data_IF_999849241076
#
_entry.id   IF_999849241076
#
_cell.length_a   1.000
_cell.length_b   1.000
_cell.length_c   1.000
_cell.angle_alpha   90.00
_cell.angle_beta   90.00
_cell.angle_gamma   90.00
#
_symmetry.space_group_name_H-M   'P 1'
#
loop_
_entity.id
_entity.type
_entity.pdbx_description
1 polymer ?
#
# COMPACT_ATOMS: atom_id res chain seq x y z
N UNK A 1 -6.94 6.81 11.37
CA UNK A 1 -7.39 5.21 11.50
C UNK A 1 -8.36 5.08 12.92
N UNK A 2 -8.18 5.69 13.47
CA UNK A 2 -9.11 5.42 14.72
C UNK A 2 -10.21 6.28 14.95
N UNK A 3 -10.31 7.28 14.17
CA UNK A 3 -11.30 8.25 13.77
C UNK A 3 -12.28 7.85 12.87
N UNK A 4 -11.91 7.44 11.68
CA UNK A 4 -12.53 6.59 10.85
C UNK A 4 -12.67 5.31 11.33
N UNK A 5 -12.31 4.42 12.13
CA UNK A 5 -12.19 2.76 12.51
C UNK A 5 -11.41 2.13 11.62
N UNK A 6 -11.31 2.62 10.69
CA UNK A 6 -10.69 1.98 9.62
C UNK A 6 -8.62 1.88 9.48
N UNK A 7 -8.42 1.19 8.94
CA UNK A 7 -6.93 1.08 8.56
C UNK A 7 -7.00 0.43 7.25
N UNK A 8 -7.96 0.36 6.29
CA UNK A 8 -8.22 -0.16 5.18
C UNK A 8 -7.62 1.01 4.02
N UNK A 9 -6.61 0.10 3.44
CA UNK A 9 -5.97 1.36 1.77
C UNK A 9 -6.67 0.52 0.79
N UNK A 10 -7.07 1.29 -0.24
CA UNK A 10 -7.56 0.71 -1.36
C UNK A 10 -6.91 1.16 -2.40
N UNK A 11 -6.78 -0.01 -2.97
CA UNK A 11 -5.64 0.03 -3.99
C UNK A 11 -6.16 0.49 -5.36
N UNK A 12 -5.59 1.67 -6.12
CA UNK A 12 -6.42 2.14 -7.56
C UNK A 12 -5.79 1.76 -8.27
N UNK A 13 -5.76 0.59 -9.01
CA UNK A 13 -4.62 -0.37 -9.96
C UNK A 13 -6.14 -0.50 -11.25
N UNK A 14 -6.05 0.35 -11.74
CA UNK A 14 -7.27 0.68 -13.51
C UNK A 14 -6.61 -0.46 -14.43
N UNK A 15 -7.53 -1.21 -14.65
CA UNK A 15 -7.05 -1.72 -16.25
C UNK A 15 -7.98 -1.56 -16.83
N UNK A 16 -7.84 -1.54 -18.54
CA UNK A 16 -9.05 -0.97 -19.48
C UNK A 16 -9.84 -2.18 -20.09
N UNK A 17 -9.20 -3.33 -19.47
CA UNK A 17 -9.66 -4.87 -19.60
C UNK A 17 -10.94 -4.63 -18.49
N UNK A 18 -11.02 -4.54 -18.07
CA UNK A 18 -11.22 -5.04 -16.20
C UNK A 18 -12.39 -3.69 -16.30
N UNK A 19 -12.37 -2.58 -16.63
CA UNK A 19 -13.28 -1.88 -16.72
C UNK A 19 -14.78 -2.36 -16.70
N UNK A 20 -15.60 -1.52 -15.78
CA UNK A 20 -16.82 -2.02 -16.06
C UNK A 20 -17.96 -1.78 -17.48
N UNK A 21 -18.66 -2.50 -17.75
CA UNK A 21 -19.32 -2.58 -19.78
C UNK A 21 -20.48 -1.43 -19.61
N UNK A 22 -20.96 -0.25 -18.64
CA UNK A 22 -20.80 1.04 -18.52
C UNK A 22 -20.05 2.04 -19.41
N UNK A 23 -18.87 1.58 -19.44
CA UNK A 23 -17.89 2.52 -19.54
C UNK A 23 -17.16 1.87 -20.88
N UNK A 24 -16.70 3.19 -21.96
CA UNK A 24 -16.43 2.50 -23.41
C UNK A 24 -14.76 1.59 -23.13
N UNK A 25 -14.23 1.40 -21.78
CA UNK A 25 -12.83 0.70 -22.03
C UNK A 25 -11.73 1.34 -22.59
N UNK A 26 -11.57 2.84 -22.36
CA UNK A 26 -10.93 3.71 -23.10
C UNK A 26 -9.97 4.22 -22.11
N UNK A 27 -8.56 4.70 -22.44
CA UNK A 27 -7.89 5.10 -21.38
C UNK A 27 -8.45 6.35 -20.98
N UNK A 28 -9.21 7.16 -21.45
CA UNK A 28 -9.91 8.37 -20.56
C UNK A 28 -11.03 8.32 -20.03
N UNK A 29 -11.97 6.53 -19.71
CA UNK A 29 -12.46 6.60 -18.89
C UNK A 29 -11.54 5.83 -17.56
N UNK A 30 -10.42 5.85 -17.75
CA UNK A 30 -9.92 5.64 -15.80
C UNK A 30 -9.81 6.72 -15.23
N UNK A 31 -9.61 7.96 -15.45
CA UNK A 31 -9.85 8.58 -14.46
C UNK A 31 -11.38 8.88 -14.12
N UNK A 32 -12.40 8.63 -15.21
CA UNK A 32 -13.78 8.71 -14.38
C UNK A 32 -13.85 7.86 -13.27
N UNK A 33 -13.41 6.25 -14.09
CA UNK A 33 -13.43 5.22 -13.24
C UNK A 33 -12.85 5.39 -11.54
N UNK A 34 -11.73 6.09 -11.51
CA UNK A 34 -11.11 6.59 -10.36
C UNK A 34 -11.57 7.22 -9.29
N UNK A 35 -12.16 8.13 -9.77
CA UNK A 35 -13.37 9.02 -9.05
C UNK A 35 -14.29 8.60 -8.71
N UNK A 36 -15.09 7.94 -9.65
CA UNK A 36 -16.59 6.62 -8.95
C UNK A 36 -16.22 6.24 -7.75
N UNK A 37 -15.17 5.66 -7.55
CA UNK A 37 -14.55 4.44 -7.17
C UNK A 37 -13.93 5.24 -5.58
N UNK A 38 -13.31 6.41 -5.62
CA UNK A 38 -12.94 7.07 -5.12
C UNK A 38 -14.47 7.93 -3.69
N UNK A 39 -15.07 8.37 -4.54
CA UNK A 39 -16.56 9.15 -4.07
C UNK A 39 -17.31 7.94 -3.35
N UNK A 40 -17.66 6.45 -4.03
CA UNK A 40 -18.01 5.87 -3.68
C UNK A 40 -17.84 4.60 -2.00
N UNK A 41 -15.86 5.31 -1.99
CA UNK A 41 -15.75 4.13 -1.24
C UNK A 41 -14.43 5.07 -0.11
N UNK A 42 -14.93 6.80 -0.09
CA UNK A 42 -13.91 7.83 0.82
C UNK A 42 -14.06 7.65 2.45
N UNK A 43 -15.50 7.02 2.52
CA UNK A 43 -15.87 6.90 4.18
C UNK A 43 -15.19 5.74 4.76
N UNK A 44 -15.13 4.87 3.78
CA UNK A 44 -14.81 3.51 4.49
C UNK A 44 -13.18 3.32 4.28
N UNK A 45 -12.60 4.16 3.99
CA UNK A 45 -10.91 3.94 4.10
C UNK A 45 -10.21 4.97 4.41
N UNK A 46 -9.08 4.86 4.63
CA UNK A 46 -8.12 5.95 5.28
C UNK A 46 -7.31 6.51 4.19
N UNK A 47 -6.75 5.51 3.02
CA UNK A 47 -5.55 5.77 2.09
C UNK A 47 -5.80 4.89 1.10
N UNK A 48 -5.40 6.05 0.16
CA UNK A 48 -5.74 4.84 -1.48
C UNK A 48 -3.81 5.18 -1.63
N UNK A 49 -3.52 3.89 -2.51
CA UNK A 49 -2.66 3.12 -3.11
C UNK A 49 -2.42 3.20 -4.57
N UNK A 50 -2.53 4.10 -5.35
CA UNK A 50 -2.14 3.89 -7.07
C UNK A 50 -0.56 3.65 -7.30
N UNK A 51 -1.15 2.06 -7.95
CA UNK A 51 -0.04 0.99 -8.47
C UNK A 51 0.53 2.16 -9.71
N UNK A 52 1.96 2.63 -9.48
CA UNK A 52 1.96 3.85 -11.43
C UNK A 52 2.03 2.74 -12.56
N UNK A 53 2.81 1.23 -11.98
CA UNK A 53 2.63 0.64 -13.39
C UNK A 53 1.34 0.46 -14.40
N UNK A 54 0.15 0.56 -14.02
CA UNK A 54 -0.77 0.50 -14.51
C UNK A 54 -0.95 1.92 -15.37
N UNK A 55 -0.52 2.84 -14.82
CA UNK A 55 -0.30 4.56 -15.28
C UNK A 55 0.82 4.36 -16.47
N UNK A 56 2.24 3.79 -15.90
CA UNK A 56 2.60 3.88 -16.83
C UNK A 56 2.82 3.42 -17.89
N UNK A 57 2.04 2.03 -17.98
CA UNK A 57 2.00 1.62 -19.60
C UNK A 57 0.95 1.86 -20.49
N UNK A 58 0.45 3.08 -19.92
CA UNK A 58 -0.67 3.91 -20.87
C UNK A 58 0.33 5.29 -21.48
N UNK A 59 1.60 5.57 -21.07
CA UNK A 59 2.74 6.33 -21.45
C UNK A 59 2.11 7.79 -21.05
N UNK A 60 2.09 8.66 -21.80
CA UNK A 60 2.21 9.98 -21.23
C UNK A 60 0.44 10.61 -20.88
N UNK A 61 -0.44 9.42 -21.30
CA UNK A 61 -1.45 10.01 -20.91
C UNK A 61 -1.76 9.47 -19.61
N UNK A 62 -1.07 8.27 -19.25
CA UNK A 62 -1.08 7.82 -17.79
C UNK A 62 -0.77 8.29 -16.63
N UNK A 63 0.10 9.27 -16.91
CA UNK A 63 0.83 10.14 -15.95
C UNK A 63 -0.24 10.96 -15.55
N UNK A 64 -0.62 11.89 -16.96
CA UNK A 64 -1.97 12.43 -16.36
C UNK A 64 -3.29 12.40 -15.69
N UNK A 65 -3.31 10.68 -15.74
CA UNK A 65 -4.36 9.94 -15.13
C UNK A 65 -4.50 10.19 -13.73
N UNK A 66 -2.98 9.88 -13.46
CA UNK A 66 -2.11 9.40 -11.92
C UNK A 66 -2.06 11.00 -11.32
N UNK A 67 -1.45 12.06 -11.64
CA UNK A 67 -2.02 13.52 -11.27
C UNK A 67 -2.97 13.49 -10.99
N UNK A 68 -3.94 13.84 -12.02
CA UNK A 68 -5.27 14.02 -11.96
C UNK A 68 -6.14 12.86 -10.93
N UNK A 69 -5.80 11.98 -10.58
CA UNK A 69 -6.24 10.69 -10.10
C UNK A 69 -5.82 11.29 -8.14
N UNK A 70 -4.76 11.54 -8.14
CA UNK A 70 -4.06 11.43 -6.93
C UNK A 70 -4.70 13.26 -5.97
N UNK A 71 -5.02 14.26 -6.97
CA UNK A 71 -5.51 15.34 -7.22
C UNK A 71 -6.87 15.42 -6.53
N UNK A 72 -7.63 14.61 -6.93
CA UNK A 72 -9.31 13.82 -6.67
C UNK A 72 -9.15 13.25 -5.47
N UNK A 73 -8.53 13.00 -4.58
CA UNK A 73 -8.14 12.18 -3.10
C UNK A 73 -8.70 13.03 -2.37
N UNK A 74 -9.53 13.24 -1.35
CA UNK A 74 -9.53 14.06 -0.51
C UNK A 74 -8.48 14.65 0.50
N UNK A 75 -7.94 15.56 1.16
CA UNK A 75 -6.67 15.85 1.75
C UNK A 75 -6.97 14.88 3.18
N UNK A 76 -7.84 14.21 3.32
CA UNK A 76 -8.13 13.74 4.47
C UNK A 76 -7.37 11.95 4.83
N UNK A 77 -7.07 11.97 3.60
CA UNK A 77 -6.51 10.60 2.87
C UNK A 77 -5.43 10.04 2.65
N UNK A 78 -4.30 9.38 3.29
CA UNK A 78 -3.13 9.14 2.92
C UNK A 78 -2.49 8.62 1.41
N UNK A 79 -1.97 9.25 0.60
CA UNK A 79 -1.63 8.79 -0.57
C UNK A 79 -0.36 8.14 -0.51
N UNK A 80 -0.16 6.76 -1.02
CA UNK A 80 0.67 5.92 -1.29
C UNK A 80 0.82 5.57 -2.45
N UNK A 81 2.21 6.23 -3.16
CA UNK A 81 2.38 6.23 -5.06
C UNK A 81 3.30 4.61 -4.52
N UNK A 82 2.56 3.35 -5.15
CA UNK A 82 3.20 2.34 -5.54
C UNK A 82 4.28 2.13 -6.66
N UNK A 83 5.59 2.52 -6.49
CA UNK A 83 6.53 2.81 -7.65
C UNK A 83 7.52 1.79 -7.25
N UNK A 84 7.51 1.44 -6.45
CA UNK A 84 8.41 0.11 -5.85
C UNK A 84 10.00 0.71 -6.32
N UNK A 85 10.70 2.08 -6.55
CA UNK A 85 11.57 2.65 -6.84
C UNK A 85 12.67 2.22 -5.88
N UNK A 86 13.93 2.19 -6.77
CA UNK A 86 15.38 2.06 -6.03
C UNK A 86 15.92 2.75 -7.40
N UNK A 87 17.38 2.99 -6.93
CA UNK A 87 18.17 3.51 -7.94
C UNK A 87 19.76 4.10 -6.77
N UNK A 88 20.47 4.99 -7.08
CA UNK A 88 21.72 5.53 -6.55
C UNK A 88 21.48 7.08 -6.66
N UNK A 89 21.83 7.29 -5.32
CA UNK A 89 22.47 8.78 -5.07
C UNK A 89 21.70 10.21 -5.64
N UNK A 90 22.20 10.61 -6.69
CA UNK A 90 21.27 11.96 -7.53
C UNK A 90 20.06 11.08 -8.38
N UNK A 91 20.05 9.94 -8.77
CA UNK A 91 18.85 9.37 -9.54
C UNK A 91 17.71 9.02 -8.19
N UNK A 92 18.20 8.53 -7.10
CA UNK A 92 17.01 8.12 -6.22
C UNK A 92 16.19 9.86 -5.89
N UNK A 93 17.40 10.75 -5.63
CA UNK A 93 16.59 12.18 -5.63
C UNK A 93 15.45 12.58 -6.61
N UNK A 94 15.73 12.26 -7.76
CA UNK A 94 15.32 12.68 -8.96
C UNK A 94 13.58 11.79 -8.90
N UNK A 95 13.68 10.71 -8.50
CA UNK A 95 12.18 9.51 -8.37
C UNK A 95 11.87 10.37 -7.06
N UNK A 96 12.23 10.82 -6.11
CA UNK A 96 12.00 11.54 -4.80
C UNK A 96 10.87 12.65 -4.86
N UNK A 97 12.00 13.01 -5.95
CA UNK A 97 11.19 14.63 -6.74
C UNK A 97 9.98 14.41 -7.57
N UNK A 98 9.76 13.35 -8.37
CA UNK A 98 8.67 13.31 -9.12
C UNK A 98 7.50 12.78 -8.51
N UNK A 99 8.02 11.90 -7.37
CA UNK A 99 6.45 11.16 -6.36
C UNK A 99 6.24 12.65 -5.32
N UNK A 100 6.97 13.62 -4.80
CA UNK A 100 6.83 14.00 -3.70
C UNK A 100 6.75 15.61 -4.10
N UNK A 101 7.53 16.00 -4.66
CA UNK A 101 7.20 17.16 -5.69
C UNK A 101 6.22 17.35 -6.09
N UNK A 102 6.05 16.81 -7.41
CA UNK A 102 5.47 16.49 -8.68
C UNK A 102 3.84 16.13 -8.26
N UNK A 103 4.27 14.80 -7.80
CA UNK A 103 2.71 13.71 -7.88
C UNK A 103 1.93 14.24 -6.05
N UNK A 104 2.80 15.26 -5.17
CA UNK A 104 2.52 15.14 -3.78
C UNK A 104 1.85 14.20 -3.42
N UNK A 105 2.40 13.00 -3.61
CA UNK A 105 2.13 11.72 -2.49
C UNK A 105 2.29 11.73 -1.52
N UNK A 106 1.79 11.40 -0.18
CA UNK A 106 1.97 11.41 1.03
C UNK A 106 3.21 10.21 1.33
N UNK A 107 3.38 9.14 0.65
CA UNK A 107 4.48 8.21 0.71
C UNK A 107 4.59 7.15 -0.86
N UNK A 108 5.53 7.06 -1.01
CA UNK A 108 6.10 5.85 -2.04
C UNK A 108 6.63 4.88 -1.97
N UNK A 109 6.34 4.01 -2.36
CA UNK A 109 7.10 2.15 -1.91
C UNK A 109 8.42 2.39 -2.77
N UNK A 110 9.66 1.60 -1.90
CA UNK A 110 11.35 1.40 -2.31
C UNK A 110 11.70 -0.19 -2.00
N UNK A 111 12.39 0.10 -2.99
CA UNK A 111 13.09 -1.54 -3.08
C UNK A 111 14.42 -1.63 -2.31
N UNK A 112 14.65 -1.97 -1.68
CA UNK A 112 15.89 -1.65 -0.90
C UNK A 112 17.08 -2.80 -1.08
N UNK A 113 17.27 -3.97 -1.80
CA UNK A 113 18.11 -4.40 -2.51
C UNK A 113 19.65 -3.55 -2.64
N UNK A 114 19.56 -2.51 -3.52
CA UNK A 114 20.57 -1.86 -3.35
C UNK A 114 21.17 -1.46 -2.14
N UNK A 115 20.51 -1.35 -0.83
CA UNK A 115 20.89 -0.79 0.25
C UNK A 115 20.97 0.62 0.81
N UNK A 116 20.71 1.39 1.50
CA UNK A 116 20.82 2.61 2.21
C UNK A 116 20.59 3.92 1.48
N UNK A 117 21.83 3.47 0.65
CA UNK A 117 22.30 4.95 -0.01
C UNK A 117 21.27 5.16 -1.55
N UNK A 118 20.65 3.60 -1.47
CA UNK A 118 19.46 4.33 -2.66
C UNK A 118 17.90 4.62 -1.83
N UNK A 119 17.91 4.34 -0.69
CA UNK A 119 16.68 4.52 0.07
C UNK A 119 16.91 6.12 0.71
N UNK A 120 18.28 6.74 1.57
CA UNK A 120 18.23 8.06 2.03
C UNK A 120 17.26 9.15 1.24
N UNK A 121 17.82 9.41 0.30
CA UNK A 121 17.38 10.74 -0.51
C UNK A 121 15.87 10.73 -0.83
N UNK A 122 14.46 9.98 -0.38
CA UNK A 122 13.51 9.39 -0.24
C UNK A 122 13.50 10.20 1.23
N UNK A 123 14.03 10.18 2.41
CA UNK A 123 14.14 10.45 3.73
C UNK A 123 14.33 12.39 3.79
N UNK A 124 15.20 12.99 2.79
CA UNK A 124 15.02 14.22 2.53
C UNK A 124 13.87 15.23 2.87
N UNK A 125 12.88 14.62 2.19
CA UNK A 125 11.30 15.45 2.17
C UNK A 125 10.90 15.35 3.74
N UNK A 126 10.16 16.50 4.72
CA UNK A 126 9.88 16.08 5.85
C UNK A 126 8.44 16.29 5.72
N UNK A 127 7.73 15.43 6.53
CA UNK A 127 6.94 14.74 6.36
C UNK A 127 5.90 13.78 5.59
N UNK A 128 6.78 13.39 5.05
CA UNK A 128 6.72 12.15 3.75
C UNK A 128 7.26 10.63 4.19
N UNK A 129 6.54 9.51 3.72
CA UNK A 129 6.57 8.83 4.19
C UNK A 129 7.37 7.40 3.20
N UNK A 130 8.39 6.77 3.89
CA UNK A 130 9.15 5.40 2.93
C UNK A 130 8.77 4.23 2.90
N UNK A 131 7.97 3.41 2.32
CA UNK A 131 7.52 2.43 2.52
C UNK A 131 8.36 1.32 1.78
N UNK A 132 9.16 0.44 2.56
CA UNK A 132 10.10 -0.56 2.34
C UNK A 132 9.69 -1.62 1.69
N UNK A 133 10.17 -2.54 0.64
CA UNK A 133 9.49 -3.95 0.88
C UNK A 133 10.80 -4.87 1.70
N UNK A 134 9.26 -5.85 2.91
CA UNK A 134 10.06 -6.20 3.56
C UNK A 134 9.87 -7.71 3.30
N UNK A 135 8.49 -8.13 2.98
CA UNK A 135 8.81 -9.48 2.86
C UNK A 135 7.80 -9.40 1.65
N UNK A 136 7.53 -10.48 0.49
CA UNK A 136 6.41 -10.42 -0.62
C UNK A 136 6.28 -11.45 -0.80
N UNK A 137 4.44 -11.39 -0.89
CA UNK A 137 3.92 -12.54 -1.00
C UNK A 137 4.13 -13.44 -2.51
N UNK A 138 4.42 -12.79 -3.36
CA UNK A 138 5.32 -13.66 -4.84
C UNK A 138 5.82 -15.16 -4.20
N UNK A 139 5.83 -15.99 -5.13
CA UNK A 139 6.45 -16.99 -4.89
C UNK A 139 8.18 -17.04 -5.43
N UNK A 140 8.35 -16.38 -6.12
CA UNK A 140 9.76 -15.72 -5.96
C UNK A 140 10.41 -14.87 -4.74
N UNK A 141 10.11 -14.68 -4.01
CA UNK A 141 10.14 -14.32 -2.83
C UNK A 141 11.06 -15.53 -2.16
N UNK A 142 10.92 -16.51 -2.26
CA UNK A 142 11.74 -17.83 -1.78
C UNK A 142 13.10 -17.78 -2.99
N UNK A 143 13.05 -17.21 -3.67
CA UNK A 143 14.48 -17.10 -4.44
C UNK A 143 15.43 -16.53 -3.51
N UNK A 144 15.24 -15.50 -2.95
CA UNK A 144 16.52 -14.70 -1.91
C UNK A 144 16.13 -14.39 -0.53
N UNK A 145 14.49 -13.65 0.07
CA UNK A 145 14.15 -13.30 0.72
C UNK A 145 14.08 -14.70 2.07
N UNK A 146 13.84 -15.60 1.98
CA UNK A 146 13.76 -16.69 2.53
C UNK A 146 15.14 -17.55 2.91
N UNK A 147 16.55 -17.15 2.09
CA UNK A 147 17.68 -17.33 2.57
C UNK A 147 18.71 -17.40 4.03
N UNK A 148 18.70 -18.21 4.18
CA UNK A 148 19.17 -18.12 5.71
C UNK A 148 20.62 -17.87 5.92
N UNK A 149 21.22 -17.12 6.61
CA UNK A 149 21.82 -16.13 6.62
C UNK A 149 23.31 -17.10 7.94
N UNK A 150 24.04 -16.95 7.54
CA UNK A 150 25.43 -17.50 9.02
C UNK A 150 24.36 -17.00 10.64
N UNK A 151 24.44 -15.90 10.26
CA UNK A 151 23.61 -15.80 11.82
C UNK A 151 22.32 -16.68 12.38
N UNK A 152 22.17 -17.27 11.29
CA UNK A 152 20.45 -18.12 11.25
C UNK A 152 18.86 -17.25 11.08
N UNK A 153 19.59 -16.12 11.30
CA UNK A 153 18.61 -15.46 10.29
C UNK A 153 17.96 -15.41 8.94
N UNK A 154 16.89 -14.91 8.51
CA UNK A 154 16.75 -15.30 7.83
C UNK A 154 16.66 -13.95 6.95
N UNK A 155 17.46 -13.86 5.09
CA UNK A 155 17.59 -12.86 4.63
C UNK A 155 16.18 -10.92 4.83
N UNK A 156 14.91 -11.63 4.70
CA UNK A 156 14.39 -10.54 5.01
C UNK A 156 14.28 -9.81 6.66
N UNK A 157 14.33 -10.50 7.19
CA UNK A 157 14.64 -10.47 8.55
C UNK A 157 15.74 -9.22 8.77
N UNK A 158 16.82 -9.63 8.14
CA UNK A 158 17.97 -8.80 8.06
C UNK A 158 17.70 -7.28 7.18
N UNK A 159 17.13 -7.51 6.32
CA UNK A 159 16.66 -6.00 5.67
C UNK A 159 15.77 -5.51 6.50
N UNK A 160 14.54 -5.97 7.35
CA UNK A 160 13.83 -5.28 8.12
C UNK A 160 15.22 -4.57 9.20
N UNK A 161 15.37 -5.36 9.81
CA UNK A 161 16.48 -4.76 10.98
C UNK A 161 17.44 -3.82 10.41
N UNK A 162 17.96 -4.16 9.32
CA UNK A 162 18.99 -2.81 9.04
C UNK A 162 17.99 -1.69 9.13
N UNK A 163 17.01 -1.95 7.80
CA UNK A 163 16.03 -0.51 6.81
C UNK A 163 15.37 -0.02 8.05
N UNK A 164 14.64 -0.76 9.29
CA UNK A 164 14.11 0.34 10.46
C UNK A 164 15.46 1.61 11.06
N UNK A 165 16.34 1.55 10.70
CA UNK A 165 17.40 2.63 10.91
C UNK A 165 17.79 3.67 10.56
N UNK A 166 17.11 3.51 9.17
CA UNK A 166 17.80 4.38 7.97
C UNK A 166 16.46 6.12 7.73
N UNK A 167 14.85 5.97 8.55
CA UNK A 167 14.47 6.20 9.17
C UNK A 167 14.18 6.16 10.51
N UNK A 168 12.99 6.74 10.94
CA UNK A 168 12.47 5.80 11.95
C UNK A 168 10.86 5.67 12.11
N UNK A 169 10.52 5.62 13.12
CA UNK A 169 8.86 5.02 12.91
C UNK A 169 7.55 6.05 12.71
N UNK A 170 8.10 7.23 13.02
CA UNK A 170 7.25 8.19 12.53
C UNK A 170 7.15 8.58 11.06
N UNK A 171 8.35 7.64 9.88
CA UNK A 171 8.36 8.15 8.71
C UNK A 171 8.94 6.80 8.06
N UNK A 172 8.76 5.66 7.93
CA UNK A 172 9.12 4.30 7.84
C UNK A 172 8.02 3.44 8.28
N UNK A 173 7.71 2.80 7.18
CA UNK A 173 6.59 2.00 7.08
C UNK A 173 7.43 0.69 6.04
N UNK A 174 6.71 -0.67 6.13
CA UNK A 174 7.39 -2.10 5.63
C UNK A 174 6.02 -2.65 4.94
N UNK A 175 6.58 -3.19 3.92
CA UNK A 175 5.59 -4.18 3.09
C UNK A 175 5.80 -5.37 3.74
N UNK A 176 4.61 -5.70 4.08
CA UNK A 176 4.47 -7.58 4.54
C UNK A 176 3.55 -8.01 3.71
N UNK A 177 3.51 -9.07 3.17
CA UNK A 177 2.73 -10.04 2.14
C UNK A 177 1.71 -10.56 3.30
N UNK A 178 0.50 -10.33 2.85
CA UNK A 178 -0.81 -10.72 3.72
C UNK A 178 -0.85 -12.47 3.97
N UNK A 179 -0.10 -13.21 3.16
CA UNK A 179 0.21 -15.23 3.08
C UNK A 179 0.98 -15.04 4.27
N UNK A 180 1.70 -14.47 4.99
CA UNK A 180 2.78 -14.50 5.87
C UNK A 180 2.18 -14.29 6.95
N UNK A 181 1.13 -14.09 7.59
CA UNK A 181 0.58 -14.00 9.22
C UNK A 181 2.01 -14.55 10.35
N UNK A 182 2.41 -15.96 10.40
CA UNK A 182 3.35 -16.22 11.24
C UNK A 182 5.01 -15.38 11.51
N UNK A 183 5.34 -15.20 10.13
CA UNK A 183 6.49 -14.37 9.66
C UNK A 183 5.81 -12.74 10.44
N UNK A 184 4.72 -12.12 10.15
CA UNK A 184 4.23 -10.89 10.39
C UNK A 184 4.09 -10.83 11.89
N UNK A 185 3.75 -12.07 12.79
CA UNK A 185 4.50 -11.80 14.43
C UNK A 185 5.93 -11.96 14.64
N UNK A 186 7.08 -12.44 13.57
CA UNK A 186 8.06 -12.38 14.08
C UNK A 186 8.90 -11.19 13.75
N UNK A 187 8.26 -10.19 12.16
CA UNK A 187 8.45 -8.70 11.93
C UNK A 187 8.21 -8.00 12.61
N UNK A 188 7.08 -7.86 13.78
CA UNK A 188 6.61 -6.86 14.75
C UNK A 188 7.63 -7.19 15.85
N UNK A 189 8.08 -8.18 15.75
CA UNK A 189 9.22 -8.34 17.13
C UNK A 189 10.75 -7.83 16.88
N UNK A 190 10.57 -7.41 15.56
CA UNK A 190 11.80 -6.86 14.82
C UNK A 190 11.61 -5.23 14.82
N UNK A 191 10.30 -4.87 14.43
CA UNK A 191 9.77 -3.70 14.65
C UNK A 191 8.42 -3.27 15.04
N UNK A 192 8.51 -3.40 16.63
CA UNK A 192 7.47 -3.40 17.17
C UNK A 192 6.22 -2.15 16.85
N UNK A 193 7.01 -0.90 16.24
CA UNK A 193 5.94 0.29 16.76
C UNK A 193 5.79 1.21 15.13
N UNK A 194 6.83 0.29 14.17
CA UNK A 194 6.75 1.05 12.70
C UNK A 194 5.50 0.36 11.96
N UNK A 195 4.66 1.46 10.84
CA UNK A 195 3.41 0.52 10.36
C UNK A 195 3.80 -0.34 9.58
N UNK A 196 3.11 -1.24 9.31
CA UNK A 196 3.13 -1.99 7.85
C UNK A 196 2.02 -2.08 6.88
N UNK A 197 2.06 -1.87 5.72
CA UNK A 197 1.36 -2.38 4.80
C UNK A 197 1.36 -3.76 4.05
N UNK A 198 0.45 -4.10 4.30
CA UNK A 198 -0.22 -5.31 3.51
C UNK A 198 -0.83 -5.52 2.67
N UNK A 199 -0.64 -6.10 1.70
CA UNK A 199 -0.95 -6.08 0.24
C UNK A 199 -1.76 -7.81 0.24
N UNK A 200 -2.85 -7.79 -0.32
CA UNK A 200 -2.79 -9.30 -0.92
C UNK A 200 -3.89 -10.12 -0.46
N UNK A 201 -4.92 -9.23 1.16
CA UNK A 201 -6.25 -9.58 1.75
C UNK A 201 -7.03 -9.96 0.77
N UNK A 202 -7.82 -11.12 0.75
CA UNK A 202 -8.93 -11.46 0.18
C UNK A 202 -8.56 -11.84 -1.32
N UNK A 203 -8.04 -11.68 -2.36
CA UNK A 203 -7.83 -11.78 -3.63
C UNK A 203 -6.48 -12.68 -3.45
N UNK A 204 -5.36 -12.71 -2.20
CA UNK A 204 -4.70 -13.47 -2.42
C UNK A 204 -4.61 -14.66 -1.28
N UNK A 205 -5.46 -14.95 -0.77
CA UNK A 205 -5.89 -15.63 0.71
C UNK A 205 -6.08 -15.40 1.85
N UNK A 206 -5.06 -13.67 1.81
CA UNK A 206 -4.93 -13.52 3.24
C UNK A 206 -6.04 -13.85 4.32
N UNK A 207 -6.21 -13.44 5.71
CA UNK A 207 -7.22 -13.11 6.38
C UNK A 207 -7.06 -12.31 7.36
N UNK A 208 -7.99 -11.22 7.39
CA UNK A 208 -8.00 -10.50 7.81
C UNK A 208 -8.05 -9.83 9.69
N UNK A 209 -8.79 -11.22 10.16
CA UNK A 209 -8.56 -11.51 11.44
C UNK A 209 -7.44 -11.65 11.73
N UNK A 210 -6.67 -12.98 11.24
CA UNK A 210 -5.01 -13.41 11.17
C UNK A 210 -4.47 -12.19 11.45
N UNK A 211 -4.19 -11.32 10.32
CA UNK A 211 -3.03 -10.58 10.14
C UNK A 211 -3.29 -9.35 11.26
N UNK A 212 -4.96 -9.18 11.73
CA UNK A 212 -5.11 -7.99 12.65
C UNK A 212 -4.55 -8.54 13.95
N UNK A 213 -4.79 -9.82 14.14
CA UNK A 213 -4.80 -10.46 15.71
C UNK A 213 -2.80 -10.37 15.81
N UNK A 214 -2.03 -10.24 14.93
CA UNK A 214 -0.40 -10.70 14.49
C UNK A 214 0.27 -9.29 14.58
N UNK A 215 -0.42 -7.80 13.45
CA UNK A 215 0.11 -6.96 13.42
C UNK A 215 -0.78 -5.88 14.11
N UNK A 216 -1.71 -5.48 14.68
CA UNK A 216 -2.29 -4.51 15.49
C UNK A 216 -1.33 -3.86 16.38
N UNK A 217 -1.55 -2.86 16.94
CA UNK A 217 -0.33 -2.05 17.77
C UNK A 217 -1.47 -1.16 18.54
N UNK A 218 -1.19 -0.53 19.64
CA UNK A 218 -1.67 0.76 20.00
C UNK A 218 -2.33 1.60 19.45
N UNK A 219 -1.32 1.75 18.45
CA UNK A 219 -1.12 3.37 17.24
C UNK A 219 -1.65 2.24 15.95
N UNK A 220 -2.33 1.36 16.38
CA UNK A 220 -2.87 0.67 14.69
C UNK A 220 -1.55 0.22 14.20
N UNK A 221 -0.97 0.39 13.71
CA UNK A 221 0.47 0.01 13.30
C UNK A 221 0.52 -0.87 11.90
N UNK A 222 -1.30 -0.49 11.17
CA UNK A 222 -1.26 -1.84 10.03
C UNK A 222 -1.88 -0.63 8.89
N UNK A 223 -1.70 -1.15 8.06
CA UNK A 223 -2.87 -0.32 6.95
C UNK A 223 -2.45 -1.91 5.49
N UNK A 224 -3.81 -2.22 5.69
CA UNK A 224 -4.53 -3.53 4.94
C UNK A 224 -4.81 -2.63 3.44
N UNK A 225 -4.21 -3.03 2.46
CA UNK A 225 -4.56 -2.94 0.81
C UNK A 225 -4.92 -3.87 0.57
N UNK A 226 -5.98 -3.36 -0.36
CA UNK A 226 -7.19 -4.19 -0.78
C UNK A 226 -7.61 -3.41 -2.00
N UNK A 227 -7.39 -3.92 -3.20
CA UNK A 227 -7.24 -3.43 -4.57
C UNK A 227 -8.82 -4.04 -5.30
N UNK A 228 -8.34 -5.28 -6.02
CA UNK A 228 -9.36 -5.64 -7.46
C UNK A 228 -11.10 -6.13 -7.10
N UNK A 229 -10.52 -6.54 -5.58
CA UNK A 229 -12.14 -7.21 -5.09
C UNK A 229 -13.01 -5.72 -4.10
N UNK A 230 -12.62 -5.13 -4.29
CA UNK A 230 -13.45 -3.81 -4.16
C UNK A 230 -13.22 -2.87 -5.31
N UNK A 231 -12.70 -2.41 -6.48
CA UNK A 231 -13.09 -1.70 -7.65
C UNK A 231 -13.33 -2.81 -8.33
N UNK A 232 -13.50 -4.04 -8.71
CA UNK A 232 -13.90 -4.53 -9.39
C UNK A 232 -15.29 -5.74 -8.80
N UNK A 233 -15.70 -5.56 -7.67
CA UNK A 233 -16.79 -6.21 -7.05
C UNK A 233 -18.05 -6.23 -7.62
N UNK A 234 -18.03 -5.64 -8.96
CA UNK A 234 -19.20 -5.69 -10.40
C UNK A 234 -18.41 -5.14 -11.71
N UNK A 235 -18.92 -5.81 -12.92
CA UNK A 235 -18.75 -5.14 -14.05
C UNK A 235 -19.89 -4.85 -14.68
N UNK A 236 -21.01 -5.00 -14.03
CA UNK A 236 -22.48 -4.17 -14.19
C UNK A 236 -22.33 -2.61 -14.19
N UNK A 237 -23.26 -1.92 -14.08
CA UNK A 237 -23.54 -0.40 -14.06
C UNK A 237 -23.56 -0.28 -12.69
N UNK A 238 -24.07 -1.31 -11.58
CA UNK A 238 -23.90 -0.94 -10.20
C UNK A 238 -22.31 -1.07 -9.79
N UNK A 239 -21.37 -1.01 -10.01
CA UNK A 239 -19.82 -1.34 -9.80
C UNK A 239 -19.80 -0.37 -8.77
N UNK A 240 -20.28 0.78 -8.67
CA UNK A 240 -20.48 1.66 -6.95
C UNK A 240 -21.10 1.28 -6.36
N UNK A 241 -21.90 0.71 -6.19
CA UNK A 241 -22.79 0.38 -4.82
C UNK A 241 -22.14 -1.09 -4.78
N UNK A 242 -21.54 -1.75 -5.20
CA UNK A 242 -20.37 -3.27 -5.41
C UNK A 242 -19.19 -2.91 -4.43
N UNK A 243 -18.69 -1.52 -5.22
CA UNK A 243 -16.76 -1.48 -5.08
C UNK A 243 -17.60 -0.86 -2.82
N UNK A 244 -18.52 0.02 -3.22
CA UNK A 244 -18.92 1.02 -1.31
C UNK A 244 -19.40 -0.33 -0.70
N UNK A 245 -19.96 -1.15 -0.73
CA UNK A 245 -20.62 -2.90 0.02
C UNK A 245 -19.43 -3.51 0.08
N UNK A 246 -18.94 -3.75 -0.53
CA UNK A 246 -17.16 -4.61 -0.35
C UNK A 246 -16.20 -3.77 0.44
N UNK A 247 -16.06 -2.71 0.47
CA UNK A 247 -15.52 -1.59 1.25
C UNK A 247 -16.08 -1.47 2.60
N UNK A 248 -17.45 -1.28 2.45
CA UNK A 248 -18.02 -1.31 4.18
C UNK A 248 -18.23 -2.68 4.71
N UNK A 249 -18.40 -3.58 4.04
CA UNK A 249 -17.65 -5.01 4.87
C UNK A 249 -16.34 -5.62 5.56
N UNK A 250 -15.11 -4.77 4.66
CA UNK A 250 -13.89 -4.83 5.48
C UNK A 250 -13.87 -3.49 6.32
N UNK A 251 -14.33 -2.85 6.01
CA UNK A 251 -14.28 -1.54 7.11
C UNK A 251 -15.17 -1.85 8.20
N UNK A 252 -16.03 -2.85 8.04
CA UNK A 252 -16.62 -3.16 9.80
C UNK A 252 -16.21 -4.22 10.38
N UNK A 253 -15.74 -4.95 9.36
CA UNK A 253 -14.96 -6.14 10.20
C UNK A 253 -13.24 -5.41 10.64
N UNK A 254 -12.72 -4.50 10.30
CA UNK A 254 -11.65 -3.71 10.70
C UNK A 254 -11.78 -2.85 11.91
N UNK A 255 -13.31 -2.33 11.98
CA UNK A 255 -13.40 -1.30 13.60
C UNK A 255 -13.85 -2.85 14.53
N UNK A 256 -14.34 -3.99 14.54
CA UNK A 256 -14.11 -4.91 15.33
C UNK A 256 -13.06 -5.31 15.93
N UNK A 257 -11.93 -5.17 15.05
CA UNK A 257 -10.78 -5.42 15.16
C UNK A 257 -10.03 -4.68 16.06
N UNK A 258 -9.67 -3.46 15.36
CA UNK A 258 -9.25 -2.13 16.40
C UNK A 258 -9.74 -2.21 17.63
N UNK A 259 -11.30 -2.72 18.03
CA UNK A 259 -11.53 -2.48 19.52
C UNK A 259 -11.17 -3.54 19.83
N UNK A 260 -10.67 -4.68 19.43
CA UNK A 260 -10.36 -6.02 20.06
C UNK A 260 -8.80 -5.75 20.61
N UNK A 261 -8.23 -5.64 19.69
CA UNK A 261 -6.40 -5.44 19.50
C UNK A 261 -5.50 -4.27 19.73
N UNK A 262 -6.36 -3.14 19.22
CA UNK A 262 -5.58 -1.93 19.61
C UNK A 262 -5.77 -1.35 20.81
N UNK A 263 -7.04 -1.75 21.46
CA UNK A 263 -7.42 -1.06 23.22
C UNK A 263 -6.89 -1.73 24.33
N UNK A 264 -5.72 -2.68 24.05
CA UNK A 264 -5.47 -3.52 25.07
C UNK A 264 -3.60 -3.12 25.43
#
# INVERSE_FOLDING_TARGET
IFEKKSYLCIGLDPDTNLLPDSLSKSPKDLLDFNKRIIDCTKDFCVSYKPNLAFYESIGSSGWKILEETLAYIPSSHFVIADAKRGDIGNTSGKYASAIFDYLKADAVTVAPYMGSDSIIPFYEYPDKWVVILGLTSNPGSKDFQFLTLESGEKLYQKVISEAKNWGNEANTMFVVGATHPNELAEIRKIIPNHFILIPGVGAQGGDLKEISSFGLTKEAGLLVNVGRSIIYASKGIDFEEAAAKEAKKIHDEMKTYLSMYASS
#
